data_IF_420635476157
#
_entry.id   IF_420635476157
#
_cell.length_a   1.000
_cell.length_b   1.000
_cell.length_c   1.000
_cell.angle_alpha   90.00
_cell.angle_beta   90.00
_cell.angle_gamma   90.00
#
_symmetry.space_group_name_H-M   'P 1'
#
loop_
_entity.id
_entity.type
_entity.pdbx_description
1 polymer ?
#
# COMPACT_ATOMS: atom_id res chain seq x y z
N UNK A 1 -30.90 7.04 -0.35
CA UNK A 1 -29.76 7.14 0.52
C UNK A 1 -28.98 6.17 0.80
N UNK A 2 -27.80 5.75 0.45
CA UNK A 2 -27.06 4.51 0.95
C UNK A 2 -25.75 4.17 1.67
N UNK A 3 -26.44 4.30 2.92
CA UNK A 3 -25.78 4.55 4.13
C UNK A 3 -25.08 3.70 4.23
N UNK A 4 -25.15 1.64 4.03
CA UNK A 4 -24.24 0.63 3.76
C UNK A 4 -22.65 0.99 2.71
N UNK A 5 -23.46 1.52 1.79
CA UNK A 5 -22.39 2.00 0.50
C UNK A 5 -21.21 2.92 1.45
N UNK A 6 -22.11 4.02 1.92
CA UNK A 6 -21.17 4.80 2.70
C UNK A 6 -20.36 4.39 3.63
N UNK A 7 -20.73 3.21 4.30
CA UNK A 7 -20.02 3.32 5.50
C UNK A 7 -18.62 2.13 5.42
N UNK A 8 -18.82 1.22 4.04
CA UNK A 8 -17.87 0.85 3.27
C UNK A 8 -16.97 1.60 2.96
N UNK A 9 -17.59 2.62 2.26
CA UNK A 9 -16.68 3.33 1.59
C UNK A 9 -15.51 4.50 2.86
N UNK A 10 -15.92 4.60 3.95
CA UNK A 10 -15.39 5.49 4.96
C UNK A 10 -14.38 4.41 5.82
N UNK A 11 -14.88 2.70 5.67
CA UNK A 11 -13.85 2.13 6.21
C UNK A 11 -12.62 1.29 5.27
N UNK A 12 -12.66 2.00 3.88
CA UNK A 12 -12.07 1.44 3.04
C UNK A 12 -10.85 2.80 3.08
N UNK A 13 -11.53 3.83 3.03
CA UNK A 13 -10.75 5.54 3.76
C UNK A 13 -10.07 5.00 5.05
N UNK A 14 -10.48 4.74 5.73
CA UNK A 14 -9.50 4.39 7.24
C UNK A 14 -8.07 2.86 6.92
N UNK A 15 -8.66 1.71 5.93
CA UNK A 15 -7.74 1.21 5.05
C UNK A 15 -6.43 1.57 4.78
N UNK A 16 -7.03 2.54 4.14
CA UNK A 16 -5.54 3.31 2.78
C UNK A 16 -4.99 4.20 3.87
N UNK A 17 -5.78 5.13 5.31
CA UNK A 17 -4.84 6.29 6.02
C UNK A 17 -4.08 5.14 7.14
N UNK A 18 -4.29 4.06 7.24
CA UNK A 18 -3.47 2.64 8.36
C UNK A 18 -2.16 2.58 7.83
N UNK A 19 -1.95 3.19 6.08
CA UNK A 19 -0.30 2.26 5.21
C UNK A 19 0.40 3.75 5.93
N UNK A 20 0.38 4.94 5.33
CA UNK A 20 0.74 6.06 5.91
C UNK A 20 1.28 6.20 7.74
N UNK A 21 0.66 5.55 8.54
CA UNK A 21 0.88 5.66 10.04
C UNK A 21 1.84 4.10 10.37
N UNK A 22 1.19 3.21 9.71
CA UNK A 22 2.28 1.86 9.85
C UNK A 22 3.49 2.35 9.59
N UNK A 23 3.96 2.50 8.49
CA UNK A 23 5.20 3.21 7.79
C UNK A 23 5.73 4.07 8.69
N UNK A 24 5.19 5.13 9.28
CA UNK A 24 6.04 6.61 9.59
C UNK A 24 6.31 5.91 11.29
N UNK A 25 5.62 4.90 11.89
CA UNK A 25 6.19 4.47 13.40
C UNK A 25 7.06 3.09 12.76
N UNK A 26 7.39 2.53 11.79
CA UNK A 26 7.75 1.43 11.61
C UNK A 26 8.83 1.32 10.42
N UNK A 27 9.02 2.56 10.03
CA UNK A 27 9.97 2.35 9.09
C UNK A 27 11.20 3.00 9.01
N UNK A 28 11.56 3.18 10.49
CA UNK A 28 12.97 3.85 10.61
C UNK A 28 13.47 2.42 11.04
N UNK A 29 13.14 1.72 11.74
CA UNK A 29 13.65 0.52 12.31
C UNK A 29 13.27 -1.23 11.17
N UNK A 30 12.59 -0.88 10.11
CA UNK A 30 13.06 -1.57 8.71
C UNK A 30 13.89 -1.22 8.03
N UNK A 31 14.36 0.26 7.96
CA UNK A 31 15.48 0.39 7.10
C UNK A 31 16.42 0.42 8.15
N UNK A 32 16.88 0.32 9.20
CA UNK A 32 17.99 0.58 10.24
C UNK A 32 18.01 -1.64 9.94
N UNK A 33 17.36 -2.20 9.67
CA UNK A 33 17.31 -3.80 9.89
C UNK A 33 17.91 -3.79 8.38
N UNK A 34 17.36 -3.59 7.14
CA UNK A 34 17.74 -3.69 5.87
C UNK A 34 19.31 -3.15 5.47
N UNK A 35 19.73 -1.85 6.43
CA UNK A 35 21.01 -1.49 6.01
C UNK A 35 22.07 -2.75 7.30
N UNK A 36 21.49 -3.01 8.29
CA UNK A 36 22.02 -4.11 8.94
C UNK A 36 22.33 -5.53 8.04
N UNK A 37 21.60 -5.70 6.92
CA UNK A 37 21.76 -6.77 6.17
C UNK A 37 22.38 -6.82 5.20
N UNK A 38 22.12 -5.28 4.24
CA UNK A 38 23.23 -4.65 3.25
C UNK A 38 24.84 -5.35 3.67
N UNK A 39 24.96 -4.69 5.19
CA UNK A 39 26.16 -4.86 6.34
C UNK A 39 26.94 -6.15 5.82
N UNK A 40 25.85 -7.12 6.36
CA UNK A 40 25.81 -8.48 6.76
C UNK A 40 26.21 -9.51 5.35
N UNK A 41 26.32 -8.70 4.16
CA UNK A 41 25.97 -8.71 2.93
C UNK A 41 27.67 -8.75 2.28
N UNK A 42 28.29 -7.32 3.18
CA UNK A 42 29.74 -6.72 2.52
C UNK A 42 29.20 -5.72 0.99
N UNK A 43 27.87 -5.46 1.19
CA UNK A 43 27.22 -4.20 0.43
C UNK A 43 27.22 -2.91 1.37
N UNK A 44 27.66 -1.71 0.66
CA UNK A 44 27.97 -0.86 1.17
C UNK A 44 26.68 0.15 1.18
N UNK A 45 26.16 0.40 2.39
CA UNK A 45 24.51 0.97 2.21
C UNK A 45 23.93 2.21 1.57
N UNK A 46 25.46 3.07 1.06
CA UNK A 46 25.42 4.73 0.33
C UNK A 46 25.29 3.76 -1.15
N UNK A 47 24.76 2.55 -1.60
CA UNK A 47 24.85 1.77 -3.08
C UNK A 47 23.11 2.45 -2.76
N UNK A 48 22.48 2.29 -1.84
CA UNK A 48 21.19 2.56 -2.21
C UNK A 48 20.63 3.88 -2.40
N UNK A 49 21.33 4.81 -1.94
CA UNK A 49 21.34 6.77 -1.79
C UNK A 49 21.51 6.69 -2.97
N UNK A 50 22.71 6.36 -3.80
CA UNK A 50 23.59 6.99 -4.49
C UNK A 50 22.75 6.22 -6.29
N UNK A 51 21.55 5.06 -5.69
CA UNK A 51 21.08 4.62 -7.19
C UNK A 51 19.43 4.97 -6.69
N UNK A 52 18.90 5.94 -5.84
CA UNK A 52 17.78 6.74 -5.46
C UNK A 52 16.88 5.40 -4.94
N UNK A 53 17.48 4.17 -4.63
CA UNK A 53 16.30 3.60 -3.53
C UNK A 53 16.19 4.15 -2.05
N UNK A 54 15.58 4.72 -1.79
CA UNK A 54 14.99 5.64 -0.79
C UNK A 54 13.56 4.50 0.31
N UNK A 55 14.37 4.24 1.10
CA UNK A 55 13.55 3.66 2.53
C UNK A 55 12.17 4.47 2.99
N UNK A 56 12.66 5.90 3.17
CA UNK A 56 11.66 6.96 3.53
C UNK A 56 10.26 7.30 2.31
N UNK A 57 9.56 7.15 3.12
CA UNK A 57 8.00 7.95 2.46
C UNK A 57 8.57 9.10 1.98
N UNK A 58 8.91 9.40 0.86
CA UNK A 58 8.63 10.90 0.59
C UNK A 58 7.51 11.19 0.23
N UNK A 59 7.56 12.08 0.71
CA UNK A 59 5.52 12.51 0.58
C UNK A 59 4.95 12.47 -0.38
N UNK A 60 5.38 11.99 -1.64
CA UNK A 60 4.81 11.61 -2.93
C UNK A 60 4.23 10.21 -2.58
N UNK A 61 4.74 9.03 -1.79
CA UNK A 61 4.19 8.10 -1.52
C UNK A 61 3.20 7.78 -0.50
N UNK A 62 3.48 9.03 0.15
CA UNK A 62 1.54 9.44 1.29
C UNK A 62 0.85 9.92 0.62
N UNK A 63 0.66 10.57 -0.13
CA UNK A 63 -0.46 11.53 -1.00
C UNK A 63 -1.19 10.32 -1.58
N UNK A 64 -0.80 9.15 -2.41
CA UNK A 64 -1.53 8.19 -3.15
C UNK A 64 -2.42 7.78 -2.38
N UNK A 65 -2.13 7.01 -0.85
CA UNK A 65 -3.51 6.37 0.03
C UNK A 65 -4.04 7.74 0.50
N UNK A 66 -3.20 8.94 1.05
CA UNK A 66 -4.39 10.09 1.66
C UNK A 66 -5.52 10.49 0.28
N UNK A 67 -5.22 10.46 -0.98
CA UNK A 67 -6.11 11.02 -2.15
C UNK A 67 -7.34 9.80 -2.26
N UNK A 68 -6.79 8.50 -2.31
CA UNK A 68 -7.54 7.58 -2.53
C UNK A 68 -8.56 7.52 -1.02
N UNK A 69 -8.55 8.18 0.12
CA UNK A 69 -9.31 8.07 1.09
C UNK A 69 -9.98 9.35 1.35
N UNK A 70 -9.43 10.28 0.66
CA UNK A 70 -10.59 12.13 0.52
C UNK A 70 -11.53 11.71 -0.25
N UNK A 71 -11.18 11.20 -1.86
CA UNK A 71 -12.43 10.38 -2.78
C UNK A 71 -13.35 9.57 -1.98
N UNK A 72 -12.61 8.99 -1.25
CA UNK A 72 -13.81 7.57 -0.84
C UNK A 72 -14.43 8.20 0.28
N UNK A 73 -13.85 9.10 0.98
CA UNK A 73 -15.18 9.86 1.91
C UNK A 73 -15.93 11.38 1.77
N UNK A 74 -15.49 11.73 0.44
CA UNK A 74 -16.37 12.65 -0.68
C UNK A 74 -17.54 11.54 -1.30
N UNK A 75 -16.94 10.62 -1.44
CA UNK A 75 -18.29 9.54 -2.11
C UNK A 75 -19.46 9.41 -1.11
N UNK A 76 -18.56 8.71 -0.06
CA UNK A 76 -19.66 8.54 0.96
C UNK A 76 -20.66 9.39 1.80
N UNK A 77 -20.26 11.16 1.89
CA UNK A 77 -20.82 12.15 2.07
C UNK A 77 -21.83 11.89 1.29
N UNK A 78 -21.36 12.25 0.15
CA UNK A 78 -22.88 11.71 -1.76
C UNK A 78 -23.44 11.09 -0.99
N UNK A 79 -23.12 9.77 -0.75
CA UNK A 79 -24.05 8.35 -0.40
C UNK A 79 -24.87 8.56 0.83
N UNK A 80 -24.61 9.34 1.69
CA UNK A 80 -25.52 9.84 2.85
C UNK A 80 -26.64 10.83 2.53
N UNK A 81 -26.16 11.67 1.72
CA UNK A 81 -26.81 12.81 1.09
C UNK A 81 -27.60 12.37 -0.14
N UNK A 82 -27.80 11.26 -0.34
CA UNK A 82 -28.68 10.75 -0.98
C UNK A 82 -28.60 10.79 -2.67
N UNK A 83 -27.18 12.09 -3.36
CA UNK A 83 -27.25 12.26 -4.07
C UNK A 83 -27.20 11.77 -5.53
N UNK A 84 -28.06 11.99 -6.44
CA UNK A 84 -27.88 11.03 -7.51
C UNK A 84 -26.87 10.67 -8.49
N UNK A 85 -25.73 11.29 -7.97
CA UNK A 85 -24.17 11.43 -8.68
C UNK A 85 -23.26 10.11 -7.79
N UNK A 86 -24.10 9.79 -6.29
CA UNK A 86 -23.29 9.21 -5.64
C UNK A 86 -22.75 7.58 -6.28
N UNK A 87 -23.90 7.32 -7.04
CA UNK A 87 -24.06 5.90 -7.51
C UNK A 87 -23.22 5.70 -8.77
N UNK A 88 -23.00 6.85 -9.51
CA UNK A 88 -22.03 5.99 -10.65
C UNK A 88 -20.76 6.54 -10.33
N UNK A 89 -20.57 7.15 -9.51
CA UNK A 89 -18.80 7.93 -8.62
C UNK A 89 -18.57 6.06 -8.16
N UNK A 90 -19.30 5.95 -6.99
CA UNK A 90 -19.47 4.68 -6.49
C UNK A 90 -18.76 3.64 -7.23
N UNK A 91 -19.49 3.41 -8.39
CA UNK A 91 -19.18 2.25 -9.62
C UNK A 91 -17.80 2.50 -9.94
N UNK A 92 -17.26 3.75 -10.49
CA UNK A 92 -16.26 4.05 -10.67
C UNK A 92 -14.83 3.91 -9.99
N UNK A 93 -15.15 3.91 -8.82
CA UNK A 93 -14.62 4.57 -7.76
C UNK A 93 -13.91 3.11 -6.95
N UNK A 94 -15.05 2.60 -6.41
CA UNK A 94 -14.87 1.33 -5.95
C UNK A 94 -14.06 0.12 -6.71
N UNK A 95 -14.65 0.28 -8.36
CA UNK A 95 -13.89 -0.85 -9.25
C UNK A 95 -12.54 -0.25 -9.60
N UNK A 96 -11.81 0.62 -9.30
CA UNK A 96 -10.82 1.68 -9.18
C UNK A 96 -10.05 0.93 -7.96
N UNK A 97 -10.30 1.25 -7.08
CA UNK A 97 -9.80 0.84 -5.41
C UNK A 97 -9.71 -0.63 -5.62
N UNK A 98 -10.62 -1.85 -6.50
CA UNK A 98 -10.00 -2.85 -6.14
C UNK A 98 -9.23 -3.52 -7.54
N UNK A 99 -9.29 -3.05 -8.57
CA UNK A 99 -8.18 -2.97 -9.44
C UNK A 99 -6.60 -2.96 -8.95
N UNK A 100 -6.59 -1.52 -8.17
CA UNK A 100 -5.66 -0.45 -7.22
C UNK A 100 -5.33 -1.71 -6.36
N UNK A 101 -6.34 -2.07 -5.52
CA UNK A 101 -5.88 -3.00 -4.42
C UNK A 101 -5.10 -4.34 -4.93
N UNK A 102 -6.07 -4.96 -6.10
CA UNK A 102 -5.44 -6.03 -6.66
C UNK A 102 -4.17 -5.79 -7.34
N UNK A 103 -3.33 -4.88 -7.92
CA UNK A 103 -1.95 -4.22 -8.45
C UNK A 103 -0.85 -4.52 -7.26
N UNK A 104 -1.58 -3.97 -6.04
CA UNK A 104 -0.93 -3.63 -4.82
C UNK A 104 -0.31 -5.17 -4.21
N UNK A 105 -1.53 -5.92 -4.07
CA UNK A 105 -0.81 -7.34 -3.88
C UNK A 105 -0.50 -8.00 -4.66
N UNK A 106 -0.53 -8.16 -6.13
CA UNK A 106 0.40 -8.46 -7.15
C UNK A 106 1.90 -8.34 -6.76
N UNK A 107 2.04 -6.76 -6.85
CA UNK A 107 3.54 -6.29 -6.34
C UNK A 107 4.09 -6.70 -5.42
N UNK A 108 3.27 -7.07 -4.11
CA UNK A 108 3.92 -7.23 -3.15
C UNK A 108 4.15 -8.68 -3.15
N UNK A 109 3.55 -10.00 -3.82
CA UNK A 109 3.62 -11.13 -4.00
C UNK A 109 4.91 -11.44 -4.71
N UNK A 110 5.25 -10.36 -5.74
CA UNK A 110 6.04 -10.58 -6.71
C UNK A 110 7.88 -9.31 -6.26
N UNK A 111 7.74 -8.72 -4.94
CA UNK A 111 8.64 -8.10 -4.45
C UNK A 111 10.01 -8.15 -4.80
N UNK A 112 10.02 -9.60 -4.44
CA UNK A 112 11.95 -10.07 -4.55
C UNK A 112 11.60 -9.82 -5.96
N UNK A 113 11.27 -10.59 -7.08
CA UNK A 113 11.61 -10.14 -8.41
C UNK A 113 11.56 -9.22 -8.99
N UNK A 114 10.69 -8.48 -8.74
CA UNK A 114 10.53 -6.71 -9.09
C UNK A 114 11.77 -5.95 -8.53
N UNK A 115 12.43 -6.18 -7.25
CA UNK A 115 13.37 -5.38 -6.91
C UNK A 115 14.38 -6.44 -7.71
N UNK A 116 15.06 -7.51 -7.87
CA UNK A 116 15.84 -7.95 -8.01
C UNK A 116 15.82 -7.45 -10.08
N UNK A 117 14.85 -7.56 -10.85
CA UNK A 117 14.77 -6.42 -11.67
C UNK A 117 15.22 -5.26 -11.74
N UNK A 118 14.84 -4.40 -10.90
CA UNK A 118 15.32 -3.24 -10.44
C UNK A 118 16.53 -2.97 -10.39
N UNK A 119 17.40 -3.66 -9.34
CA UNK A 119 18.73 -3.75 -9.41
C UNK A 119 19.48 -4.40 -11.01
N UNK A 120 19.12 -5.48 -11.32
CA UNK A 120 19.98 -5.25 -12.94
C UNK A 120 19.31 -4.45 -13.63
N UNK A 121 18.53 -3.76 -13.77
CA UNK A 121 17.98 -2.28 -14.58
C UNK A 121 19.11 -1.40 -14.29
N UNK A 122 19.69 -1.20 -13.45
CA UNK A 122 20.72 -0.30 -12.73
C UNK A 122 22.00 -0.57 -13.42
N UNK A 123 22.29 -1.67 -13.21
CA UNK A 123 23.60 -1.87 -14.08
C UNK A 123 24.83 -1.54 -12.86
N UNK A 124 24.31 -1.25 -11.95
CA UNK A 124 25.61 -1.59 -10.86
C UNK A 124 25.72 -2.72 -9.96
N UNK A 125 27.55 -2.99 -9.94
CA UNK A 125 27.87 -4.05 -9.70
C UNK A 125 27.64 -3.98 -8.21
N UNK A 126 27.49 -3.43 -7.53
CA UNK A 126 27.26 -3.56 -5.77
C UNK A 126 25.69 -3.89 -5.48
N UNK A 127 24.89 -3.27 -6.58
CA UNK A 127 23.23 -3.73 -6.27
C UNK A 127 23.33 -5.03 -6.75
N UNK A 128 24.15 -5.53 -7.94
CA UNK A 128 23.73 -7.03 -8.28
C UNK A 128 24.33 -7.94 -7.64
N UNK A 129 25.49 -7.63 -6.50
CA UNK A 129 25.53 -8.47 -5.46
C UNK A 129 24.46 -8.73 -4.20
N UNK A 130 23.68 -7.96 -4.34
CA UNK A 130 22.86 -7.65 -3.24
C UNK A 130 21.83 -9.22 -3.49
N UNK A 131 21.49 -10.11 -2.19
CA UNK A 131 20.55 -10.85 -2.37
C UNK A 131 19.44 -9.96 -1.30
N UNK A 132 18.45 -10.13 -2.55
CA UNK A 132 17.32 -9.21 -2.44
C UNK A 132 16.10 -10.25 -1.54
N UNK A 133 16.08 -11.17 -1.71
CA UNK A 133 15.22 -12.39 -0.74
C UNK A 133 15.58 -11.91 0.54
N UNK A 134 17.33 -12.26 1.47
CA UNK A 134 17.13 -11.90 2.75
C UNK A 134 17.24 -10.64 3.24
N UNK A 135 17.47 -9.45 2.00
CA UNK A 135 17.63 -8.35 2.45
C UNK A 135 15.86 -7.60 2.77
N UNK A 136 14.73 -8.26 1.79
CA UNK A 136 13.51 -7.86 1.53
C UNK A 136 13.05 -8.47 3.46
N UNK A 137 13.17 -9.66 3.52
CA UNK A 137 12.84 -10.28 4.94
C UNK A 137 13.49 -9.78 5.97
N UNK A 138 14.70 -9.22 6.25
CA UNK A 138 15.43 -8.29 6.88
C UNK A 138 14.53 -7.44 7.35
N UNK A 139 14.27 -6.27 6.21
CA UNK A 139 13.72 -5.37 6.77
C UNK A 139 12.25 -5.92 7.14
N UNK A 140 11.40 -6.30 6.54
CA UNK A 140 10.31 -7.19 6.95
C UNK A 140 9.92 -7.62 8.18
N UNK A 141 11.09 -8.69 8.46
CA UNK A 141 10.56 -8.75 10.23
C UNK A 141 11.24 -8.07 11.67
N UNK A 142 11.83 -6.94 10.82
CA UNK A 142 11.70 -5.80 11.60
C UNK A 142 10.22 -4.99 12.17
N UNK A 143 9.18 -5.82 11.42
CA UNK A 143 8.11 -5.10 11.50
C UNK A 143 7.28 -6.22 12.55
N UNK A 144 6.32 -5.78 13.63
CA UNK A 144 6.03 -6.01 14.69
C UNK A 144 5.19 -7.09 13.50
N UNK A 145 5.09 -8.68 14.49
CA UNK A 145 4.27 -9.64 13.51
C UNK A 145 2.69 -9.20 13.43
N UNK A 146 1.58 -8.39 14.42
CA UNK A 146 0.66 -7.79 14.03
C UNK A 146 0.72 -6.93 12.65
N UNK A 147 1.43 -6.42 12.32
CA UNK A 147 1.59 -5.47 10.80
C UNK A 147 0.79 -6.33 9.80
N UNK A 148 1.63 -8.07 9.76
CA UNK A 148 0.91 -8.67 8.86
C UNK A 148 -0.14 -9.12 8.91
N UNK A 149 -0.63 -8.65 9.81
CA UNK A 149 -2.17 -9.55 10.26
C UNK A 149 -3.11 -8.19 9.45
N UNK A 150 -2.52 -6.77 10.14
CA UNK A 150 -2.83 -5.73 9.53
C UNK A 150 -3.12 -5.65 8.13
N UNK A 151 -1.96 -5.75 7.62
CA UNK A 151 -1.89 -5.86 6.07
C UNK A 151 -2.61 -6.84 5.30
N UNK A 152 -3.02 -8.39 5.86
CA UNK A 152 -4.21 -8.99 5.40
C UNK A 152 -5.43 -8.13 5.54
N UNK A 153 -5.84 -7.86 6.93
CA UNK A 153 -7.39 -7.10 7.13
C UNK A 153 -7.05 -6.04 6.38
N UNK A 154 -6.42 -5.76 6.04
CA UNK A 154 -6.52 -3.92 5.37
C UNK A 154 -6.93 -4.88 3.63
N UNK A 155 -6.29 -5.39 3.18
CA UNK A 155 -6.97 -5.94 2.18
C UNK A 155 -7.82 -6.77 2.15
N UNK A 156 -8.49 -7.40 2.78
CA UNK A 156 -9.70 -8.12 3.32
C UNK A 156 -10.70 -7.04 3.06
N UNK A 157 -10.46 -5.65 3.96
CA UNK A 157 -11.65 -4.74 4.29
C UNK A 157 -11.60 -3.78 2.81
N UNK A 158 -10.66 -3.66 2.01
CA UNK A 158 -10.50 -2.81 0.78
C UNK A 158 -11.46 -3.65 -0.47
N UNK A 159 -10.73 -4.85 -0.05
CA UNK A 159 -11.84 -6.31 -1.34
C UNK A 159 -13.38 -6.03 -0.96
N UNK A 160 -13.85 -6.29 0.30
CA UNK A 160 -14.98 -6.51 0.62
C UNK A 160 -15.99 -5.66 1.05
N UNK A 161 -14.91 -4.22 1.06
CA UNK A 161 -16.02 -3.36 1.65
C UNK A 161 -16.21 -2.69 0.02
N UNK A 162 -15.56 -2.56 -0.97
CA UNK A 162 -15.68 -2.01 -2.24
C UNK A 162 -16.66 -2.93 -2.71
N UNK A 163 -16.76 -4.17 -3.02
CA UNK A 163 -17.39 -5.27 -3.50
C UNK A 163 -19.06 -4.90 -2.98
N UNK A 164 -18.98 -4.95 -1.83
CA UNK A 164 -20.09 -4.79 -0.88
C UNK A 164 -20.70 -2.96 -1.08
N UNK A 165 -19.73 -2.16 -1.26
CA UNK A 165 -20.35 -0.87 -1.65
C UNK A 165 -20.91 -0.95 -2.96
N UNK A 166 -20.36 -1.62 -4.10
CA UNK A 166 -20.69 -1.74 -5.63
C UNK A 166 -22.06 -2.48 -5.47
N UNK A 167 -22.18 -3.40 -4.79
CA UNK A 167 -23.62 -4.26 -4.46
C UNK A 167 -24.56 -3.35 -3.89
N UNK A 168 -24.21 -2.83 -3.13
CA UNK A 168 -25.82 -1.96 -2.43
C UNK A 168 -25.94 -1.10 -3.56
N UNK A 169 -25.19 -0.14 -4.21
CA UNK A 169 -25.45 0.90 -4.62
C UNK A 169 -26.68 0.53 -6.10
N UNK A 170 -26.53 -0.97 -6.06
CA UNK A 170 -26.60 -1.55 -7.44
C UNK A 170 -28.03 -2.74 -7.18
N UNK A 171 -28.40 -2.95 -6.17
CA UNK A 171 -29.80 -3.25 -5.37
C UNK A 171 -30.80 -2.22 -5.14
N UNK A 172 -30.67 -0.85 -5.45
CA UNK A 172 -31.00 0.11 -4.81
C UNK A 172 -31.28 1.04 -6.36
#
# INVERSE_FOLDING_TARGET
>A
MNTLAAVMQLSVAAAFLSIPLVRHRFGPAAKAAAVTELRRQNVRPEVLEENRLRFDAGGHETAAPAAVAAVMTVIAALNFAGAGQAQLLTWIFSSLVVLMNAAIVYSNVTAVQSVEAAFRRKGDPELARVEVAPFLRAAEDAFPRWVRAQAYLRNAVVFAGSFVALAAVSLV
#
